data_IF_730192810418
#
_entry.id   IF_730192810418
#
_cell.length_a   1.000
_cell.length_b   1.000
_cell.length_c   1.000
_cell.angle_alpha   90.00
_cell.angle_beta   90.00
_cell.angle_gamma   90.00
#
_symmetry.space_group_name_H-M   'P 1'
#
loop_
_entity.id
_entity.type
_entity.pdbx_description
1 polymer ?
#
# COMPACT_ATOMS: atom_id res chain seq x y z
N UNK A 1 7.75 2.53 17.71
CA UNK A 1 7.25 3.62 17.16
C UNK A 1 5.81 3.31 16.77
N UNK A 2 5.12 3.74 17.32
CA UNK A 2 3.63 3.44 17.09
C UNK A 2 2.90 4.59 15.59
N UNK A 3 2.74 3.68 15.01
CA UNK A 3 2.52 4.56 13.43
C UNK A 3 0.75 4.42 13.03
N UNK A 4 0.51 5.66 12.90
CA UNK A 4 -1.55 5.55 12.49
C UNK A 4 -1.00 5.16 11.10
N UNK A 5 -1.37 3.97 11.03
CA UNK A 5 -1.93 3.62 9.92
C UNK A 5 -3.58 3.53 9.18
N UNK A 6 -3.65 3.71 7.66
CA UNK A 6 -4.49 4.36 7.15
C UNK A 6 -4.79 3.79 6.15
N UNK A 7 -5.60 3.25 5.63
CA UNK A 7 -6.38 2.54 4.41
C UNK A 7 -6.76 3.37 3.65
N UNK A 8 -6.98 3.84 2.23
CA UNK A 8 -7.37 4.34 1.14
C UNK A 8 -7.70 3.64 -0.02
N UNK A 9 -8.31 3.53 -0.88
CA UNK A 9 -8.15 3.02 -2.01
C UNK A 9 -8.06 4.22 -3.25
N UNK A 10 -7.71 3.38 -4.42
CA UNK A 10 -7.09 4.64 -5.72
C UNK A 10 -8.63 6.05 -5.78
N UNK A 11 -9.58 4.97 -5.59
CA UNK A 11 -10.71 5.84 -5.37
C UNK A 11 -10.78 6.70 -4.90
N UNK A 12 -10.90 6.44 -3.26
CA UNK A 12 -10.88 7.66 -2.45
C UNK A 12 -9.55 8.41 -2.29
N UNK A 13 -8.56 8.25 -3.07
CA UNK A 13 -7.79 9.55 -3.75
C UNK A 13 -8.36 9.87 -4.53
N UNK A 14 -9.35 10.32 -5.15
CA UNK A 14 -9.79 10.68 -6.31
C UNK A 14 -9.06 10.35 -7.81
N UNK A 15 -9.07 9.30 -7.49
CA UNK A 15 -8.76 8.18 -9.44
C UNK A 15 -10.24 6.89 -9.72
N UNK A 16 -11.15 7.68 -10.32
CA UNK A 16 -12.13 6.58 -10.17
C UNK A 16 -12.03 5.47 -11.74
N UNK A 17 -11.13 6.13 -12.62
CA UNK A 17 -10.19 5.11 -13.52
C UNK A 17 -9.04 4.53 -13.13
N UNK A 18 -8.67 4.43 -11.66
CA UNK A 18 -7.54 4.13 -11.85
C UNK A 18 -6.09 5.13 -11.76
N UNK A 19 -4.87 5.17 -11.32
CA UNK A 19 -3.93 5.73 -11.53
C UNK A 19 -2.64 5.14 -11.30
N UNK A 20 -1.43 5.48 -11.95
CA UNK A 20 0.22 5.54 -11.92
C UNK A 20 0.70 5.17 -10.19
N UNK A 21 1.13 4.49 -9.95
CA UNK A 21 1.83 4.40 -8.32
C UNK A 21 2.42 5.87 -7.60
N UNK A 22 2.77 6.29 -8.88
CA UNK A 22 3.65 7.89 -8.69
C UNK A 22 2.27 9.10 -8.21
N UNK A 23 1.45 8.82 -8.96
CA UNK A 23 0.58 9.64 -8.98
C UNK A 23 -0.41 9.52 -7.65
N UNK A 24 -0.88 8.28 -7.60
CA UNK A 24 -1.27 8.20 -6.13
C UNK A 24 -1.01 8.38 -5.32
N UNK A 25 0.60 8.16 -5.33
CA UNK A 25 1.63 8.95 -3.34
C UNK A 25 1.70 10.14 -3.45
N UNK A 26 1.52 10.91 -5.06
CA UNK A 26 2.02 12.26 -4.54
C UNK A 26 0.59 13.04 -4.47
N UNK A 27 -0.52 12.04 -4.40
CA UNK A 27 -2.07 12.36 -4.28
C UNK A 27 -2.03 12.12 -2.73
N UNK A 28 -2.05 11.52 -1.84
CA UNK A 28 -1.91 11.20 -1.04
C UNK A 28 -1.27 11.85 -0.04
N UNK A 29 -0.06 12.29 -0.26
CA UNK A 29 0.83 13.39 0.28
C UNK A 29 -0.12 14.45 0.59
N UNK A 30 -0.16 15.08 -0.38
CA UNK A 30 -1.12 16.38 -0.44
C UNK A 30 -2.73 16.15 0.36
N UNK A 31 -2.62 15.21 0.90
CA UNK A 31 -3.87 15.12 2.02
C UNK A 31 -3.35 14.75 3.16
N UNK A 32 -2.22 14.99 3.64
CA UNK A 32 -1.29 14.75 5.02
C UNK A 32 -1.27 13.29 5.07
N UNK A 33 -1.24 12.22 3.66
CA UNK A 33 -0.29 10.48 4.29
C UNK A 33 0.93 10.37 4.04
N UNK A 34 1.83 9.60 4.41
CA UNK A 34 3.01 9.09 3.58
C UNK A 34 3.24 7.82 3.59
N UNK A 35 4.35 7.84 2.85
CA UNK A 35 4.68 6.32 2.72
C UNK A 35 5.64 5.13 3.62
N UNK A 36 4.78 4.42 4.06
CA UNK A 36 4.84 3.16 5.51
C UNK A 36 6.71 3.33 5.14
N UNK A 37 7.04 2.79 6.30
CA UNK A 37 8.76 2.24 6.42
C UNK A 37 8.46 0.69 6.00
N UNK A 38 9.60 0.22 5.14
CA UNK A 38 9.42 -1.35 4.79
C UNK A 38 9.06 -2.41 5.53
N UNK A 39 9.81 -1.92 6.57
CA UNK A 39 9.34 -3.05 8.20
C UNK A 39 7.75 -2.79 8.56
N UNK A 40 6.94 -2.24 8.06
CA UNK A 40 5.52 -2.05 8.25
C UNK A 40 4.88 -3.07 7.65
N UNK A 41 5.11 -3.95 6.80
CA UNK A 41 4.54 -5.41 5.89
C UNK A 41 4.62 -6.78 6.97
N UNK A 42 6.05 -6.87 7.40
CA UNK A 42 6.09 -8.18 8.31
C UNK A 42 5.66 -7.91 9.73
N UNK A 43 5.73 -6.96 10.22
CA UNK A 43 5.03 -6.09 11.17
C UNK A 43 3.12 -6.51 11.05
N UNK A 44 2.49 -6.02 10.10
CA UNK A 44 1.22 -5.91 9.94
C UNK A 44 0.76 -7.56 10.04
N UNK A 45 1.58 -7.96 9.02
CA UNK A 45 1.32 -9.34 9.08
C UNK A 45 1.17 -10.60 10.18
N UNK A 46 2.39 -9.85 10.94
CA UNK A 46 2.00 -10.78 12.18
C UNK A 46 1.38 -10.45 13.52
N UNK A 47 0.63 -8.80 13.57
CA UNK A 47 -0.24 -8.32 14.09
C UNK A 47 -2.07 -8.55 13.75
N UNK A 48 -1.85 -8.58 12.45
CA UNK A 48 -3.53 -8.29 11.93
C UNK A 48 -3.66 -9.64 11.84
N UNK A 49 -3.58 -10.59 12.68
CA UNK A 49 -4.18 -12.06 12.99
C UNK A 49 -5.76 -12.18 12.25
N UNK A 50 -6.36 -11.27 11.82
CA UNK A 50 -8.20 -11.16 11.90
C UNK A 50 -8.43 -10.51 10.73
N UNK A 51 -7.28 -10.54 9.36
CA UNK A 51 -7.43 -10.26 8.44
C UNK A 51 -9.01 -10.30 7.53
N UNK A 52 -9.89 -10.40 7.50
CA UNK A 52 -11.09 -10.41 6.45
C UNK A 52 -10.47 -11.39 5.07
N UNK A 53 -11.43 -12.25 4.84
CA UNK A 53 -10.97 -13.02 3.52
C UNK A 53 -11.58 -12.18 2.70
N UNK A 54 -10.79 -11.95 1.36
CA UNK A 54 -10.79 -11.32 0.40
C UNK A 54 -10.33 -9.94 -0.13
N UNK A 55 -9.35 -9.20 1.57
CA UNK A 55 -8.98 -8.22 1.61
C UNK A 55 -7.14 -7.99 1.36
N UNK A 56 -7.25 -7.01 0.06
CA UNK A 56 -6.04 -7.38 -0.24
C UNK A 56 -5.39 -5.74 -0.30
N UNK A 57 -4.42 -5.69 0.81
CA UNK A 57 -3.52 -4.14 1.38
C UNK A 57 -2.40 -4.09 0.60
N UNK A 58 -2.21 -2.90 0.08
CA UNK A 58 -0.64 -2.92 -0.63
C UNK A 58 -0.13 -1.65 0.14
N UNK A 59 1.18 -2.27 0.60
CA UNK A 59 1.65 -0.94 1.48
C UNK A 59 2.00 -0.11 0.21
N UNK A 60 1.76 1.05 0.91
CA UNK A 60 2.29 2.60 0.47
C UNK A 60 3.72 2.39 0.55
N UNK A 61 5.31 2.16 -0.04
CA UNK A 61 6.05 2.34 0.82
C UNK A 61 7.06 3.04 -0.75
N UNK A 62 8.72 3.16 -0.12
CA UNK A 62 9.30 2.92 -1.17
C UNK A 62 9.58 2.27 -1.82
N UNK A 63 9.84 1.67 -3.26
CA UNK A 63 9.35 0.52 -4.23
C UNK A 63 10.98 -0.32 -4.41
N UNK A 64 11.17 -1.32 -4.22
CA UNK A 64 12.12 -2.03 -4.66
C UNK A 64 12.63 -2.62 -5.61
N UNK A 65 13.74 -2.17 -6.27
CA UNK A 65 13.95 -2.74 -7.36
C UNK A 65 14.15 -4.49 -7.43
N UNK A 66 13.64 -5.32 -8.12
CA UNK A 66 14.57 -6.29 -8.16
C UNK A 66 15.50 -6.70 -8.95
N UNK A 67 15.99 -8.25 -9.09
CA UNK A 67 16.60 -8.46 -9.77
C UNK A 67 16.97 -8.35 -11.30
N UNK A 68 16.18 -8.05 -11.73
CA UNK A 68 16.06 -7.62 -13.33
C UNK A 68 15.41 -6.39 -13.78
N UNK A 69 15.36 -5.44 -12.56
CA UNK A 69 14.77 -3.96 -12.85
C UNK A 69 13.44 -3.58 -12.49
N UNK A 70 12.63 -5.10 -12.34
CA UNK A 70 11.18 -4.06 -12.26
C UNK A 70 11.26 -3.55 -10.24
N UNK A 71 10.02 -2.12 -10.53
CA UNK A 71 9.71 -1.72 -8.96
C UNK A 71 8.63 -2.69 -8.44
N UNK A 72 8.79 -3.14 -7.12
CA UNK A 72 7.84 -3.74 -6.57
C UNK A 72 6.84 -3.42 -5.18
N UNK A 73 6.48 -3.25 -4.78
CA UNK A 73 5.77 -3.08 -3.25
C UNK A 73 5.40 -4.38 -2.62
N UNK A 74 5.48 -4.28 -1.39
CA UNK A 74 4.59 -5.17 -0.68
C UNK A 74 3.19 -5.42 -0.71
N UNK A 75 2.39 -6.22 -0.47
CA UNK A 75 1.02 -6.25 0.01
C UNK A 75 1.22 -7.61 1.32
N UNK A 76 -0.41 -7.57 1.75
CA UNK A 76 -0.55 -8.51 2.63
C UNK A 76 -2.60 -8.63 2.00
N UNK A 77 -2.65 -10.28 1.77
CA UNK A 77 -3.75 -10.69 1.38
C UNK A 77 -4.46 -11.77 2.13
N UNK A 78 -5.65 -12.21 2.03
CA UNK A 78 -6.12 -13.46 2.81
C UNK A 78 -7.10 -14.22 1.88
N UNK A 79 -6.63 -14.88 1.04
CA UNK A 79 -7.52 -15.52 0.46
C UNK A 79 -8.18 -17.73 0.87
N UNK A 80 -8.51 -18.34 0.47
CA UNK A 80 -8.99 -19.47 0.87
C UNK A 80 -7.64 -20.26 1.40
N UNK A 81 -6.57 -20.00 0.54
CA UNK A 81 -5.34 -20.82 1.42
C UNK A 81 -4.43 -19.76 2.59
N UNK A 82 -5.05 -19.13 2.67
CA UNK A 82 -4.52 -18.20 4.04
C UNK A 82 -4.19 -16.75 3.78
N UNK A 83 -3.59 -16.68 4.55
CA UNK A 83 -2.89 -15.35 4.79
C UNK A 83 -1.62 -14.86 3.84
N UNK A 84 -1.33 -14.17 3.39
CA UNK A 84 -0.40 -14.12 2.79
C UNK A 84 0.71 -12.41 2.63
N UNK A 85 1.78 -12.76 2.09
CA UNK A 85 2.81 -11.72 2.20
C UNK A 85 3.59 -11.80 1.35
N UNK A 86 3.19 -10.94 0.20
CA UNK A 86 4.41 -10.90 -1.52
C UNK A 86 4.39 -9.46 -1.84
N UNK A 87 4.81 -9.76 -3.13
CA UNK A 87 5.06 -8.27 -3.80
C UNK A 87 4.13 -8.26 -4.76
N UNK A 88 3.88 -6.87 -5.39
CA UNK A 88 3.52 -6.63 -6.73
C UNK A 88 4.07 -5.22 -7.00
N UNK A 89 3.66 -5.70 -8.97
CA UNK A 89 5.07 -4.56 -9.75
C UNK A 89 3.98 -3.45 -9.38
N UNK A 90 5.29 -2.58 -9.18
CA UNK A 90 4.51 -0.84 -9.21
C UNK A 90 5.14 0.10 -10.18
N UNK A 91 5.91 -0.48 -11.16
CA UNK A 91 6.10 0.41 -12.59
C UNK A 91 5.59 1.26 -13.29
N UNK A 92 6.57 2.08 -13.74
CA UNK A 92 5.63 3.32 -14.12
C UNK A 92 4.84 3.38 -15.12
N UNK A 93 4.80 1.93 -15.79
CA UNK A 93 3.53 1.67 -16.77
C UNK A 93 2.13 0.77 -16.29
N UNK A 94 1.98 0.61 -14.91
CA UNK A 94 1.47 -0.20 -14.16
C UNK A 94 0.30 0.71 -13.73
N UNK A 95 -1.32 0.80 -13.89
CA UNK A 95 -2.34 1.61 -14.10
C UNK A 95 -2.90 0.66 -12.29
N UNK A 96 -2.93 0.96 -10.87
CA UNK A 96 -3.45 0.49 -10.10
C UNK A 96 -5.19 0.94 -10.43
N UNK A 97 -5.89 -0.33 -10.71
CA UNK A 97 -7.28 0.41 -10.24
C UNK A 97 -8.09 0.91 -9.39
N UNK A 98 -9.15 0.86 -9.59
CA UNK A 98 -9.82 2.04 -8.82
C UNK A 98 -10.21 1.71 -7.16
N UNK A 99 -10.70 0.38 -7.18
CA UNK A 99 -10.88 -0.45 -5.97
C UNK A 99 -9.37 -0.48 -5.28
N UNK A 100 -8.38 -1.27 -5.89
CA UNK A 100 -7.16 -1.28 -5.11
C UNK A 100 -6.83 -0.58 -3.78
N UNK A 101 -6.65 -0.84 -2.63
CA UNK A 101 -6.50 -0.47 -1.54
C UNK A 101 -4.98 -0.50 -1.01
N UNK A 102 -4.96 0.43 -0.84
CA UNK A 102 -3.66 1.11 -0.16
C UNK A 102 -3.03 1.73 1.66
N UNK A 103 -2.11 0.99 2.14
CA UNK A 103 -2.10 1.51 3.13
C UNK A 103 -0.39 2.27 3.12
N UNK A 104 -1.42 3.42 4.27
CA UNK A 104 0.07 4.74 4.40
C UNK A 104 -0.13 5.24 5.69
N UNK A 105 0.84 5.90 6.32
CA UNK A 105 1.29 6.40 7.36
C UNK A 105 0.14 7.82 7.53
N UNK A 106 -0.06 8.17 8.63
CA UNK A 106 -1.08 9.33 8.71
C UNK A 106 0.61 10.43 9.16
N UNK A 107 0.73 11.35 8.09
CA UNK A 107 1.29 12.88 9.07
C UNK A 107 1.03 13.25 10.34
N UNK A 108 1.46 13.21 11.98
CA UNK A 108 0.87 14.33 12.55
C UNK A 108 1.36 15.70 12.19
N UNK A 109 1.04 16.42 12.19
CA UNK A 109 1.21 17.67 11.87
C UNK A 109 1.74 17.90 13.99
N UNK A 110 2.95 18.02 13.93
CA UNK A 110 3.69 18.30 15.80
C UNK A 110 3.42 20.10 15.26
N UNK A 111 2.41 20.39 16.27
CA UNK A 111 2.07 20.98 16.70
C UNK A 111 2.88 22.16 17.16
#
# INVERSE_FOLDING_TARGET
MDVDLVVRSVNELGFPEGALYDTIIARARERGLDLCPAEVDPQLKLQYTDQPMDEWLHIAMEPITDMIGNLRIFFVGHDEDGRWLSTDRCSPDIVWCSFNRFLFVRLHKVA
#
